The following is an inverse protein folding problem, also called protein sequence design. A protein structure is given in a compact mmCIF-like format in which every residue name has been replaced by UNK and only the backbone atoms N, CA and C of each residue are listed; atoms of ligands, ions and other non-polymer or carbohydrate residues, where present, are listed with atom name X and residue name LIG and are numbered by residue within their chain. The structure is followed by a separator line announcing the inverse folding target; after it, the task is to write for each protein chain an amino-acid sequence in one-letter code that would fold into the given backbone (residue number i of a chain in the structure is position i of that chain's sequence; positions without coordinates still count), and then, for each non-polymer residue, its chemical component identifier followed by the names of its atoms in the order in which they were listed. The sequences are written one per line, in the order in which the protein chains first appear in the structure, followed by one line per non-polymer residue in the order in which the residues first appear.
data_IF_067001639688
#
_entry.id   IF_067001639688
#
_cell.length_a   1.000
_cell.length_b   1.000
_cell.length_c   1.000
_cell.angle_alpha   90.00
_cell.angle_beta   90.00
_cell.angle_gamma   90.00
#
_symmetry.space_group_name_H-M   'P 1'
#
loop_
_entity.id
_entity.type
_entity.pdbx_description
1 polymer ?
#
# COMPACT_ATOMS: atom_id res chain seq x y z
N UNK A 1 8.72 24.10 5.14
CA UNK A 1 9.19 23.06 5.78
C UNK A 1 8.81 22.55 7.26
N UNK A 2 7.51 21.53 7.02
CA UNK A 2 7.26 21.08 8.18
C UNK A 2 8.50 20.43 8.72
N UNK A 3 8.23 20.49 9.88
CA UNK A 3 9.36 19.76 10.87
C UNK A 3 8.60 18.58 11.07
N UNK A 4 9.30 17.16 10.52
CA UNK A 4 8.78 16.03 11.02
C UNK A 4 9.03 16.26 12.71
N UNK A 5 7.75 15.59 13.42
CA UNK A 5 7.79 15.18 14.24
C UNK A 5 8.96 14.61 15.16
N UNK A 6 9.82 15.14 16.10
CA UNK A 6 11.19 14.43 16.46
C UNK A 6 10.59 12.79 17.12
N UNK A 7 9.48 12.52 17.50
CA UNK A 7 8.88 10.85 17.42
C UNK A 7 9.62 10.43 16.23
N UNK A 8 9.87 10.28 15.09
CA UNK A 8 10.37 9.62 14.32
C UNK A 8 12.05 9.00 14.16
N UNK A 9 12.63 10.09 15.12
CA UNK A 9 14.22 10.03 15.84
C UNK A 9 14.28 8.75 16.61
N UNK A 10 13.28 8.70 17.70
CA UNK A 10 13.38 7.78 18.71
C UNK A 10 12.92 6.27 18.42
N UNK A 11 12.26 5.96 17.59
CA UNK A 11 11.47 4.66 17.12
C UNK A 11 11.55 4.31 15.58
N UNK A 12 11.26 3.52 14.90
CA UNK A 12 11.52 2.76 14.00
C UNK A 12 10.74 3.39 12.78
N UNK A 13 10.92 4.60 12.07
CA UNK A 13 9.95 4.64 11.26
C UNK A 13 9.66 3.83 9.84
N UNK A 14 8.77 2.93 10.00
CA UNK A 14 8.40 1.68 9.19
C UNK A 14 8.46 1.85 7.63
N UNK A 15 9.22 0.56 6.60
CA UNK A 15 9.22 1.13 5.13
C UNK A 15 10.30 2.08 4.92
N UNK A 16 11.63 2.16 4.84
CA UNK A 16 11.69 2.81 4.13
C UNK A 16 12.83 3.01 3.12
N UNK A 17 13.31 3.98 2.38
CA UNK A 17 14.32 3.68 1.00
C UNK A 17 15.00 4.35 1.29
N UNK A 18 16.69 4.36 1.65
CA UNK A 18 17.85 5.23 1.95
C UNK A 18 17.97 6.68 0.90
N UNK A 19 17.63 8.04 0.74
CA UNK A 19 17.27 9.05 0.77
C UNK A 19 18.56 9.25 -0.73
N UNK A 20 19.66 8.45 -0.68
CA UNK A 20 20.72 8.79 -1.63
C UNK A 20 20.23 7.37 -2.97
N UNK A 21 19.50 6.34 -2.87
CA UNK A 21 19.51 5.37 -3.85
C UNK A 21 18.98 6.99 -4.92
N UNK A 22 19.45 5.82 -6.15
CA UNK A 22 19.38 6.61 -7.82
C UNK A 22 18.09 5.95 -7.98
N UNK A 23 17.20 6.75 -8.15
CA UNK A 23 15.91 7.01 -9.49
C UNK A 23 16.10 7.06 -10.76
N UNK A 24 15.35 6.40 -11.69
CA UNK A 24 15.42 6.64 -12.87
C UNK A 24 13.51 7.74 -13.12
N UNK A 25 13.70 8.68 -13.09
CA UNK A 25 12.47 9.52 -13.67
C UNK A 25 11.73 10.01 -14.99
N UNK A 26 11.21 9.86 -15.25
CA UNK A 26 10.06 10.74 -16.71
C UNK A 26 10.44 11.39 -16.72
N UNK A 27 11.28 12.09 -17.68
CA UNK A 27 11.95 13.68 -18.02
C UNK A 27 12.48 14.22 -16.96
N UNK A 28 12.63 13.77 -15.51
CA UNK A 28 13.59 14.14 -14.96
C UNK A 28 14.97 13.60 -14.96
N UNK A 29 15.37 12.70 -15.56
CA UNK A 29 16.80 11.64 -15.39
C UNK A 29 16.62 11.31 -14.00
N UNK A 30 17.71 11.10 -13.65
CA UNK A 30 18.27 10.00 -12.61
C UNK A 30 18.20 11.53 -11.34
N UNK A 31 17.79 10.90 -10.42
CA UNK A 31 17.59 11.98 -9.43
C UNK A 31 17.33 10.67 -7.75
N UNK A 32 18.12 11.41 -6.91
CA UNK A 32 18.21 11.13 -5.78
C UNK A 32 16.60 10.48 -5.11
N UNK A 33 15.83 9.09 -4.62
CA UNK A 33 14.70 8.92 -3.63
C UNK A 33 14.42 10.36 -2.96
N UNK A 34 14.96 10.96 -2.21
CA UNK A 34 14.90 12.07 -1.54
C UNK A 34 14.57 13.49 -2.10
N UNK A 35 14.27 13.23 -3.37
CA UNK A 35 14.39 14.58 -4.58
C UNK A 35 13.03 13.85 -5.65
N UNK A 36 12.50 13.12 -5.55
CA UNK A 36 11.50 12.54 -5.80
C UNK A 36 10.20 13.25 -4.99
N UNK A 37 9.24 13.12 -6.43
CA UNK A 37 8.13 14.43 -5.78
C UNK A 37 7.03 13.29 -6.03
N UNK A 38 5.68 13.90 -5.23
CA UNK A 38 4.42 13.61 -6.56
C UNK A 38 4.28 14.17 -7.17
N UNK A 39 3.80 13.06 -8.21
CA UNK A 39 3.65 13.09 -9.81
C UNK A 39 4.58 12.79 -10.79
N UNK A 40 6.03 12.46 -10.10
CA UNK A 40 6.81 11.75 -11.18
C UNK A 40 6.22 10.54 -11.51
N UNK A 41 6.64 10.15 -12.44
CA UNK A 41 6.27 8.75 -12.72
C UNK A 41 7.87 8.04 -12.66
N UNK A 42 8.21 7.01 -12.34
CA UNK A 42 9.13 6.20 -11.94
C UNK A 42 8.88 4.66 -12.69
N UNK A 43 10.19 3.92 -13.06
CA UNK A 43 9.91 2.56 -13.68
C UNK A 43 9.23 1.42 -12.78
N UNK A 44 8.39 0.83 -12.77
CA UNK A 44 7.55 -0.27 -12.58
C UNK A 44 8.16 -1.45 -12.66
N UNK A 45 7.24 -2.59 -12.17
CA UNK A 45 8.19 -3.83 -12.10
C UNK A 45 8.05 -4.75 -13.56
N UNK A 46 7.13 -4.41 -14.31
CA UNK A 46 6.91 -5.16 -15.94
C UNK A 46 7.38 -4.33 -16.78
N UNK A 47 7.71 -4.46 -17.72
CA UNK A 47 9.04 -3.85 -19.10
C UNK A 47 8.08 -3.26 -19.49
N UNK A 48 8.77 -1.61 -19.71
CA UNK A 48 8.65 -0.57 -19.96
C UNK A 48 6.81 0.02 -18.89
N UNK A 49 6.63 -0.21 -17.78
CA UNK A 49 6.01 0.25 -16.97
C UNK A 49 6.09 1.65 -16.54
N UNK A 50 5.88 2.29 -16.31
CA UNK A 50 5.55 4.18 -15.62
C UNK A 50 4.74 4.24 -14.56
N UNK A 51 5.39 4.17 -13.47
CA UNK A 51 4.09 4.31 -12.24
C UNK A 51 4.40 5.73 -11.80
N UNK A 52 2.88 6.33 -11.50
CA UNK A 52 2.88 7.82 -10.84
C UNK A 52 3.51 7.74 -9.40
N UNK A 53 4.23 8.40 -8.89
CA UNK A 53 4.35 9.19 -7.71
C UNK A 53 3.44 9.34 -6.44
N UNK A 54 2.71 8.51 -5.74
CA UNK A 54 1.21 9.15 -4.91
C UNK A 54 1.41 9.19 -4.00
N UNK A 55 2.66 8.75 -3.11
CA UNK A 55 2.99 9.62 -2.15
C UNK A 55 4.63 9.69 -2.13
N UNK A 56 5.63 10.36 -1.74
CA UNK A 56 6.76 10.73 -1.32
C UNK A 56 6.99 11.66 -0.16
N UNK A 57 7.48 10.78 0.90
CA UNK A 57 7.68 11.20 2.26
C UNK A 57 9.13 11.15 2.64
N UNK A 58 9.98 12.27 2.94
CA UNK A 58 11.04 12.38 3.95
C UNK A 58 10.58 12.14 5.34
N UNK A 59 11.05 11.03 6.04
CA UNK A 59 11.24 10.38 7.17
C UNK A 59 11.80 10.77 8.49
N UNK A 60 13.07 10.70 7.97
CA UNK A 60 13.94 10.81 8.52
C UNK A 60 15.41 11.70 8.14
N UNK A 61 16.14 12.80 8.62
CA UNK A 61 17.45 12.54 8.20
C UNK A 61 18.59 11.85 8.01
N UNK A 62 18.28 11.33 9.58
CA UNK A 62 19.12 9.81 9.99
C UNK A 62 18.64 8.40 10.05
N UNK A 63 18.65 7.69 10.00
CA UNK A 63 18.35 6.33 9.96
C UNK A 63 19.07 4.80 9.51
N UNK A 64 19.08 3.55 10.00
CA UNK A 64 19.80 2.62 10.13
C UNK A 64 19.20 2.18 8.41
N UNK A 65 19.50 1.61 7.48
CA UNK A 65 19.48 1.01 6.28
C UNK A 65 20.37 -0.41 6.68
N UNK A 66 19.81 -1.23 5.57
CA UNK A 66 20.65 -2.23 5.34
C UNK A 66 20.48 -2.43 4.14
N UNK A 67 21.76 -2.02 3.25
CA UNK A 67 22.61 -1.96 2.01
C UNK A 67 20.99 -0.38 1.33
N UNK A 68 19.86 -0.83 0.57
CA UNK A 68 19.17 0.40 0.60
C UNK A 68 18.13 0.65 1.18
N UNK A 69 16.98 -0.29 1.98
CA UNK A 69 16.58 -0.32 2.73
C UNK A 69 16.68 -0.72 3.91
N UNK A 70 15.54 -0.33 5.00
CA UNK A 70 15.29 -0.61 6.36
C UNK A 70 14.92 -2.05 6.35
N UNK A 71 15.40 -2.67 7.50
CA UNK A 71 15.01 -4.56 7.59
C UNK A 71 13.16 -4.34 7.54
N UNK A 72 12.68 -3.38 7.63
CA UNK A 72 11.25 -4.41 7.73
C UNK A 72 10.76 -4.04 6.22
N UNK A 73 11.54 -3.33 5.43
CA UNK A 73 10.86 -2.68 3.83
C UNK A 73 11.03 -4.12 2.97
N UNK A 74 9.57 -3.58 2.22
CA UNK A 74 9.13 -5.18 1.64
C UNK A 74 9.88 -4.78 0.51
N UNK A 75 10.63 -5.61 -0.22
CA UNK A 75 11.40 -5.75 -1.70
C UNK A 75 11.00 -7.22 -2.27
N UNK A 76 10.84 -6.88 -3.89
CA UNK A 76 10.37 -8.14 -4.22
C UNK A 76 11.39 -9.13 -5.52
N UNK A 77 12.07 -10.10 -4.84
CA UNK A 77 12.98 -10.57 -4.98
C UNK A 77 12.86 -11.40 -6.63
N UNK A 78 13.51 -11.38 -7.56
CA UNK A 78 13.71 -12.15 -8.43
C UNK A 78 13.17 -13.50 -8.50
N UNK A 79 12.17 -14.13 -9.26
CA UNK A 79 12.10 -15.33 -9.15
C UNK A 79 12.71 -16.27 -9.42
N UNK A 80 13.40 -17.13 -7.70
CA UNK A 80 14.12 -18.09 -7.55
C UNK A 80 14.10 -19.59 -7.79
N UNK A 81 12.61 -19.16 -8.39
CA UNK A 81 12.15 -20.98 -8.62
C UNK A 81 11.14 -21.44 -9.54
N UNK A 82 11.60 -22.46 -10.05
CA UNK A 82 10.63 -23.42 -11.38
C UNK A 82 9.25 -22.36 -11.72
N UNK A 83 8.70 -21.81 -10.34
CA UNK A 83 7.44 -21.57 -10.61
C UNK A 83 7.03 -20.48 -10.87
N UNK A 84 8.19 -19.23 -11.28
CA UNK A 84 8.07 -18.42 -12.15
C UNK A 84 7.54 -17.21 -11.17
N UNK A 85 6.91 -17.60 -10.42
CA UNK A 85 6.49 -16.52 -9.01
C UNK A 85 7.19 -15.54 -8.71
N UNK A 86 7.51 -14.11 -8.13
CA UNK A 86 7.58 -13.36 -7.33
C UNK A 86 7.44 -13.71 -5.99
N UNK A 87 8.22 -13.04 -5.28
CA UNK A 87 8.51 -12.89 -3.11
C UNK A 87 8.50 -11.69 -3.25
N UNK A 88 7.13 -11.45 -2.45
CA UNK A 88 7.09 -10.06 -1.63
C UNK A 88 7.85 -10.45 -0.28
N UNK A 89 8.90 -9.93 0.40
CA UNK A 89 9.97 -9.94 1.41
C UNK A 89 10.30 -8.60 2.35
N UNK A 90 10.53 -9.13 3.12
CA UNK A 90 11.57 -7.83 3.96
C UNK A 90 13.05 -8.13 3.69
N UNK A 91 13.66 -6.99 2.88
CA UNK A 91 14.74 -6.60 2.69
C UNK A 91 15.75 -7.22 3.80
N UNK A 92 15.48 -7.55 5.20
CA UNK A 92 15.68 -7.76 5.90
C UNK A 92 17.97 -7.18 6.40
N UNK A 93 18.26 -7.46 7.13
CA UNK A 93 19.71 -7.54 7.93
C UNK A 93 21.05 -8.37 7.25
N UNK A 94 20.52 -8.69 5.90
CA UNK A 94 22.08 -9.43 5.37
C UNK A 94 22.82 -8.91 4.60
N UNK A 95 22.64 -6.82 4.47
CA UNK A 95 23.80 -6.48 3.78
C UNK A 95 24.16 -5.30 4.67
N UNK A 96 25.49 -4.96 4.58
CA UNK A 96 26.46 -4.35 5.36
C UNK A 96 25.01 -3.31 5.89
N UNK A 97 24.86 -2.51 7.05
CA UNK A 97 24.21 -1.33 8.09
C UNK A 97 24.89 -0.16 7.37
N UNK A 98 24.11 1.04 7.11
CA UNK A 98 24.75 2.47 7.23
C UNK A 98 23.67 3.14 7.54
N UNK A 99 24.07 4.53 7.96
CA UNK A 99 22.98 5.97 7.95
C UNK A 99 22.26 6.37 6.96
N UNK A 100 21.40 6.50 6.35
CA UNK A 100 20.98 7.49 5.76
C UNK A 100 19.86 8.33 6.09
N UNK A 101 19.36 9.35 5.20
CA UNK A 101 17.66 10.01 4.80
C UNK A 101 16.86 8.86 5.02
N UNK A 102 16.31 8.88 5.43
CA UNK A 102 14.79 7.85 5.31
C UNK A 102 13.71 8.69 4.62
N UNK A 103 13.22 7.94 3.57
CA UNK A 103 12.18 8.09 2.16
C UNK A 103 11.44 7.46 1.90
N UNK A 104 9.69 7.37 2.21
CA UNK A 104 8.63 6.38 1.96
C UNK A 104 8.54 7.01 0.43
N UNK A 105 8.05 5.90 -0.42
CA UNK A 105 8.00 6.33 -1.83
C UNK A 105 6.84 4.96 -2.16
N UNK A 106 5.47 5.87 -2.17
CA UNK A 106 4.30 5.02 -2.84
C UNK A 106 4.07 5.44 -4.14
N UNK A 107 3.64 4.32 -5.02
CA UNK A 107 3.01 4.53 -6.47
C UNK A 107 2.28 3.71 -6.91
N UNK A 108 1.49 4.50 -8.43
CA UNK A 108 0.37 3.38 -8.69
C UNK A 108 0.52 2.03 -8.60
N UNK A 109 1.71 1.87 -9.22
CA UNK A 109 1.97 0.09 -9.53
C UNK A 109 2.56 -0.63 -8.24
N UNK A 110 2.22 -1.90 -8.03
CA UNK A 110 3.00 -2.79 -6.87
C UNK A 110 3.98 -2.86 -6.59
N UNK A 111 4.95 -2.50 -7.25
CA UNK A 111 6.38 -2.31 -7.27
C UNK A 111 6.92 -1.41 -7.96
N UNK A 112 8.01 -0.63 -7.29
CA UNK A 112 8.53 0.63 -8.35
C UNK A 112 10.09 -0.20 -8.41
N UNK A 113 11.30 0.67 -9.61
CA UNK A 113 12.46 -0.50 -9.76
C UNK A 113 13.93 0.91 -9.43
N UNK A 114 14.43 1.03 -8.48
CA UNK A 114 15.32 1.62 -8.34
C UNK A 114 16.46 1.58 -9.78
N UNK A 115 17.28 2.85 -9.82
CA UNK A 115 18.25 2.19 -11.16
C UNK A 115 19.35 1.34 -10.88
N UNK A 116 19.80 0.77 -10.09
CA UNK A 116 20.39 0.12 -9.57
C UNK A 116 19.60 -1.90 -9.96
N UNK A 117 18.40 -1.54 -10.48
CA UNK A 117 17.23 -2.39 -10.90
C UNK A 117 16.51 -3.41 -9.72
N UNK A 118 16.82 -3.05 -8.35
CA UNK A 118 16.37 -4.02 -7.01
C UNK A 118 15.07 -3.54 -7.38
N UNK A 119 13.58 -4.15 -6.92
CA UNK A 119 12.14 -3.91 -7.11
C UNK A 119 11.75 -3.88 -5.45
N UNK A 120 11.60 -2.74 -5.26
CA UNK A 120 10.84 -2.33 -3.81
C UNK A 120 9.01 -2.03 -3.85
N UNK A 121 8.75 -1.99 -2.70
CA UNK A 121 7.15 -1.87 -2.53
C UNK A 121 6.70 -0.71 -1.64
N UNK A 122 5.40 -0.46 -1.50
CA UNK A 122 5.07 0.62 -0.69
C UNK A 122 4.84 0.37 0.40
N UNK A 123 4.74 -0.98 0.76
CA UNK A 123 4.44 -1.50 2.05
C UNK A 123 5.35 -2.06 2.90
N UNK A 124 5.34 -2.56 4.15
CA UNK A 124 6.41 -3.29 5.34
C UNK A 124 6.32 -4.18 5.78
N UNK A 125 6.75 -4.87 6.57
CA UNK A 125 6.15 -6.17 7.71
C UNK A 125 5.35 -5.34 8.72
N UNK A 126 5.51 -4.11 8.75
CA UNK A 126 4.66 -2.99 9.85
C UNK A 126 3.16 -3.02 9.57
N UNK A 127 2.94 -2.94 8.16
CA UNK A 127 1.23 -3.13 7.63
C UNK A 127 1.19 -4.77 7.94
N UNK A 128 1.96 -6.20 6.95
CA UNK A 128 2.00 -7.45 6.85
C UNK A 128 2.66 -7.43 6.83
N UNK A 129 2.89 -8.94 8.19
CA UNK A 129 4.06 -9.69 8.42
C UNK A 129 4.95 -10.49 6.61
N UNK A 130 4.06 -11.26 6.30
CA UNK A 130 4.66 -12.17 4.59
C UNK A 130 3.45 -12.19 4.00
N UNK A 131 3.71 -11.94 2.78
CA UNK A 131 2.99 -12.09 1.67
C UNK A 131 3.85 -12.65 0.47
N UNK A 132 2.74 -13.76 -0.49
CA UNK A 132 2.96 -14.10 -1.63
C UNK A 132 2.84 -12.70 -2.59
N UNK A 133 3.59 -13.25 -4.09
CA UNK A 133 2.98 -12.04 -4.78
C UNK A 133 1.56 -12.23 -5.36
N UNK A 134 1.21 -13.26 -5.16
CA UNK A 134 -0.11 -13.42 -5.53
C UNK A 134 -1.23 -12.82 -4.34
N UNK A 135 -0.92 -12.80 -3.05
CA UNK A 135 -1.85 -12.42 -1.84
C UNK A 135 -1.46 -10.59 -1.91
N UNK A 136 0.06 -10.55 -1.99
CA UNK A 136 -0.01 -8.84 -2.65
C UNK A 136 -0.47 -7.90 -3.11
N UNK A 137 -0.94 -8.52 -4.73
CA UNK A 137 -1.40 -7.81 -5.19
C UNK A 137 -2.83 -7.77 -5.83
N UNK A 138 -3.58 -8.44 -4.99
CA UNK A 138 -5.02 -7.96 -5.08
C UNK A 138 -5.10 -7.12 -3.75
N UNK A 139 -4.37 -7.47 -2.37
CA UNK A 139 -4.13 -6.16 -1.48
C UNK A 139 -3.92 -4.74 -1.33
N UNK A 140 -2.75 -4.79 -2.43
CA UNK A 140 -2.16 -3.87 -2.89
C UNK A 140 -3.45 -2.73 -4.26
N UNK A 141 -3.54 -3.60 -5.25
CA UNK A 141 -4.71 -3.09 -5.86
C UNK A 141 -6.38 -2.50 -5.17
N UNK A 142 -6.70 -3.04 -4.00
CA UNK A 142 -7.40 -2.69 -3.30
C UNK A 142 -6.61 -1.50 -2.28
N UNK A 143 -6.20 -1.13 -1.82
CA UNK A 143 -5.17 0.10 -1.42
C UNK A 143 -5.41 1.15 -2.33
N UNK A 144 -4.38 0.98 -3.34
CA UNK A 144 -5.04 1.63 -4.37
C UNK A 144 -6.32 2.19 -4.88
N UNK A 145 -7.36 1.64 -4.85
CA UNK A 145 -8.38 2.29 -5.08
C UNK A 145 -8.84 3.04 -4.16
N UNK A 146 -8.58 2.71 -2.23
CA UNK A 146 -8.85 3.67 -1.78
C UNK A 146 -7.94 4.81 -1.65
N UNK A 147 -7.35 5.03 -1.62
CA UNK A 147 -6.33 5.66 -1.83
C UNK A 147 -6.53 6.88 -3.39
N UNK A 148 -6.89 6.22 -4.13
CA UNK A 148 -7.54 6.96 -5.37
C UNK A 148 -8.65 8.08 -4.78
N UNK A 149 -9.64 7.89 -3.94
CA UNK A 149 -10.73 8.32 -3.37
C UNK A 149 -10.43 9.52 -2.50
N UNK A 150 -9.18 9.31 -1.67
CA UNK A 150 -8.89 9.79 -0.23
C UNK A 150 -7.50 10.74 -0.45
N UNK A 151 -6.41 10.13 -1.41
CA UNK A 151 -5.37 10.91 -1.57
C UNK A 151 -4.47 10.03 -0.93
N UNK A 152 -2.82 10.06 -1.46
CA UNK A 152 -1.88 9.54 -0.47
C UNK A 152 -1.46 9.97 0.80
N UNK A 153 -2.11 10.20 1.70
CA UNK A 153 -1.89 10.97 3.16
C UNK A 153 -1.20 9.37 3.53
N UNK A 154 -2.13 8.42 3.54
CA UNK A 154 -2.19 7.25 4.11
C UNK A 154 -0.57 6.46 4.14
N UNK A 155 0.74 6.78 3.22
CA UNK A 155 1.55 6.31 3.38
C UNK A 155 2.63 7.08 3.67
N UNK A 156 2.19 8.25 4.81
CA UNK A 156 2.85 9.91 5.68
C UNK A 156 2.76 8.95 7.04
N UNK A 157 3.33 8.37 7.66
CA UNK A 157 3.58 8.05 8.95
C UNK A 157 3.03 9.36 10.01
N UNK A 158 4.04 10.58 9.68
CA UNK A 158 3.42 12.04 10.93
C UNK A 158 2.02 12.36 10.45
N UNK A 159 1.04 11.75 9.62
CA UNK A 159 -0.37 11.76 9.34
C UNK A 159 -1.20 11.52 10.76
N UNK A 160 -0.52 9.87 11.10
CA UNK A 160 -1.37 9.39 12.16
C UNK A 160 -1.31 9.88 14.33
N UNK A 161 -1.87 10.02 14.55
CA UNK A 161 -2.22 10.56 16.07
C UNK A 161 -1.69 9.16 17.23
N UNK A 162 -0.88 9.32 17.93
CA UNK A 162 -0.63 8.36 19.00
C UNK A 162 -1.97 7.70 19.67
N UNK A 163 -2.57 7.50 19.85
CA UNK A 163 -4.05 6.80 20.21
C UNK A 163 -4.53 7.86 20.99
N UNK A 164 -6.20 7.42 22.04
CA UNK A 164 -6.93 7.83 21.83
C UNK A 164 -7.53 8.86 22.13
N UNK A 165 -7.87 9.91 21.70
CA UNK A 165 -9.23 11.04 22.33
C UNK A 165 -8.66 12.22 22.77
N UNK A 166 -7.99 12.71 21.37
CA UNK A 166 -7.83 14.45 21.21
C UNK A 166 -9.19 14.99 20.77
N UNK A 167 -10.13 14.19 20.84
CA UNK A 167 -11.16 15.32 20.96
C UNK A 167 -11.65 15.78 21.89
N UNK A 168 -11.69 17.33 22.52
CA UNK A 168 -12.12 17.67 23.41
C UNK A 168 -13.62 17.29 23.63
N UNK A 169 -13.91 16.88 25.31
CA UNK A 169 -14.58 16.32 26.01
C UNK A 169 -15.31 14.89 25.96
N UNK A 170 -14.50 13.83 25.20
CA UNK A 170 -15.06 12.52 25.39
C UNK A 170 -14.02 12.05 26.94
N UNK A 171 -15.33 11.27 28.05
CA UNK A 171 -14.31 10.71 29.27
C UNK A 171 -13.65 9.53 28.69
N UNK A 172 -12.39 9.65 28.94
CA UNK A 172 -11.88 8.29 29.09
C UNK A 172 -12.08 6.94 30.25
N UNK A 173 -11.90 6.25 30.05
CA UNK A 173 -12.05 4.97 31.18
C UNK A 173 -10.57 5.11 31.36
N UNK A 174 -10.11 3.99 32.12
CA UNK A 174 -8.92 3.92 32.26
C UNK A 174 -8.34 2.49 31.26
N UNK A 175 -7.02 3.29 30.57
CA UNK A 175 -5.93 2.12 29.36
C UNK A 175 -5.78 0.71 30.00
N UNK A 176 -6.69 -0.22 29.56
CA UNK A 176 -6.30 -1.59 30.03
C UNK A 176 -5.32 -2.25 29.40
N UNK A 177 -3.93 -1.50 29.26
CA UNK A 177 -2.60 -1.90 29.37
C UNK A 177 -1.50 -1.29 29.19
N UNK A 178 -0.07 -1.48 29.61
CA UNK A 178 -0.17 -0.42 29.54
C UNK A 178 1.53 -0.64 28.34
N UNK A 179 1.13 0.66 27.48
CA UNK A 179 1.73 0.74 25.98
C UNK A 179 3.44 0.28 26.58
N UNK A 180 4.13 -0.60 25.74
CA UNK A 180 5.51 -0.47 25.32
C UNK A 180 6.75 0.74 24.90
N UNK A 181 7.19 1.21 25.73
CA UNK A 181 7.66 2.31 25.61
C UNK A 181 8.32 2.17 23.71
N UNK A 182 8.08 3.18 22.97
CA UNK A 182 8.41 2.69 21.47
C UNK A 182 7.92 2.30 20.71
N UNK A 183 6.29 1.73 20.62
CA UNK A 183 5.86 1.96 19.56
C UNK A 183 4.77 2.76 19.46
N UNK A 184 4.21 2.98 18.33
CA UNK A 184 2.91 3.75 18.05
C UNK A 184 1.64 2.82 18.50
N UNK A 185 1.35 3.04 18.73
CA UNK A 185 -0.19 2.45 19.11
C UNK A 185 -1.15 2.07 17.66
N UNK A 186 -1.19 3.24 16.67
CA UNK A 186 -1.72 3.19 15.58
C UNK A 186 -0.86 1.73 14.65
N UNK A 187 0.15 1.65 14.73
CA UNK A 187 1.02 0.63 13.96
C UNK A 187 0.43 -0.96 14.26
N UNK A 188 0.62 -1.01 16.24
CA UNK A 188 0.28 -2.25 16.59
C UNK A 188 -0.99 -3.15 15.91
N UNK A 189 -1.84 -2.18 15.61
CA UNK A 189 -3.34 -2.17 14.57
C UNK A 189 -3.05 -3.08 13.50
N UNK A 190 -2.18 -2.56 12.92
CA UNK A 190 -2.13 -2.69 10.94
C UNK A 190 -2.20 -4.50 10.69
N UNK A 191 -1.29 -5.04 11.36
CA UNK A 191 -1.27 -6.42 11.09
C UNK A 191 -2.82 -7.18 11.45
N UNK A 192 -3.48 -6.51 11.77
CA UNK A 192 -4.87 -6.95 11.91
C UNK A 192 -6.02 -6.74 11.01
N UNK A 193 -5.94 -5.15 10.74
CA UNK A 193 -6.22 -4.75 9.73
C UNK A 193 -5.75 -5.36 8.15
N UNK A 194 -4.02 -5.60 7.87
CA UNK A 194 -3.86 -6.45 6.79
C UNK A 194 -4.44 -7.96 6.47
N UNK A 195 -4.54 -8.68 7.75
CA UNK A 195 -4.98 -9.73 8.12
C UNK A 195 -6.27 -9.84 7.11
N UNK A 196 -7.09 -9.22 7.66
CA UNK A 196 -8.73 -9.34 7.52
C UNK A 196 -9.03 -8.81 5.71
N UNK A 197 -8.30 -7.31 5.32
CA UNK A 197 -8.13 -7.43 4.33
C UNK A 197 -7.47 -8.18 3.38
N UNK A 198 -6.28 -8.72 3.36
CA UNK A 198 -6.38 -9.77 2.89
C UNK A 198 -7.24 -11.04 2.36
N UNK A 199 -7.79 -11.38 3.64
CA UNK A 199 -8.54 -12.31 3.50
C UNK A 199 -10.03 -12.09 2.44
N UNK A 200 -10.23 -10.95 3.28
CA UNK A 200 -10.98 -10.26 1.82
C UNK A 200 -11.01 -10.10 0.71
N UNK A 201 -10.11 -9.44 0.25
CA UNK A 201 -9.67 -9.53 -1.33
C UNK A 201 -9.53 -10.91 -1.74
N UNK A 202 -8.57 -11.47 -1.38
CA UNK A 202 -8.49 -12.79 -2.06
C UNK A 202 -9.83 -13.97 -2.32
N UNK A 203 -10.49 -14.14 -0.83
CA UNK A 203 -11.65 -14.69 -0.72
C UNK A 203 -12.84 -14.53 -0.61
N UNK A 204 -13.18 -13.20 -0.47
CA UNK A 204 -14.57 -12.64 0.17
C UNK A 204 -14.69 -12.94 1.96
N UNK A 205 -13.54 -13.40 2.32
CA UNK A 205 -14.05 -13.74 3.85
C UNK A 205 -13.35 -12.71 5.11
N UNK A 206 -14.00 -12.90 5.51
CA UNK A 206 -13.78 -11.60 6.78
C UNK A 206 -13.79 -10.08 6.31
N UNK A 207 -14.56 -9.91 5.59
CA UNK A 207 -14.78 -8.69 4.86
C UNK A 207 -15.57 -7.59 6.02
N UNK A 208 -16.55 -7.98 6.48
CA UNK A 208 -17.45 -7.71 7.05
C UNK A 208 -16.56 -7.13 9.05
N UNK A 209 -15.50 -7.88 9.20
CA UNK A 209 -14.47 -7.93 10.13
C UNK A 209 -13.33 -7.01 9.53
N UNK A 210 -12.94 -7.02 8.42
CA UNK A 210 -11.74 -5.51 7.80
C UNK A 210 -12.81 -4.25 7.57
N UNK A 211 -13.71 -4.42 8.05
CA UNK A 211 -14.59 -2.88 7.47
C UNK A 211 -15.02 -2.26 8.93
N UNK A 212 -15.55 -3.58 10.14
CA UNK A 212 -15.34 -2.76 10.85
C UNK A 212 -13.49 -2.35 12.34
N UNK A 213 -12.66 -3.03 11.97
CA UNK A 213 -11.28 -2.80 11.63
C UNK A 213 -10.93 -1.32 11.69
N UNK A 214 -10.61 -1.31 10.28
CA UNK A 214 -10.46 -0.93 9.48
C UNK A 214 -11.31 1.32 9.87
N UNK A 215 -12.31 1.16 9.68
CA UNK A 215 -13.22 1.99 10.26
C UNK A 215 -13.05 2.40 11.81
N UNK A 216 -12.69 1.71 12.41
CA UNK A 216 -12.68 2.16 14.04
C UNK A 216 -11.50 2.15 14.00
N UNK A 217 -10.20 2.37 12.91
CA UNK A 217 -8.80 2.53 13.28
C UNK A 217 -8.94 4.15 12.44
N UNK A 218 -9.57 4.19 11.41
CA UNK A 218 -9.74 5.46 10.72
C UNK A 218 -9.95 6.56 11.58
N UNK A 219 -11.60 6.10 12.85
CA UNK A 219 -12.04 7.30 13.53
C UNK A 219 -11.18 7.48 14.66
N UNK A 220 -10.20 6.63 14.88
CA UNK A 220 -9.04 6.70 16.45
C UNK A 220 -8.05 7.31 16.00
N UNK A 221 -7.30 7.09 14.59
CA UNK A 221 -6.00 7.50 14.47
C UNK A 221 -5.99 8.68 13.18
N UNK A 222 -6.50 8.44 12.50
CA UNK A 222 -6.37 10.03 11.86
C UNK A 222 -6.95 11.17 12.23
N UNK A 223 -6.03 12.49 12.13
CA UNK A 223 -6.87 14.01 12.29
C UNK A 223 -7.76 14.48 11.98
N UNK A 224 -8.81 14.76 11.93
CA UNK A 224 -9.99 15.78 11.54
C UNK A 224 -10.13 15.77 10.23
N UNK A 225 -9.27 16.54 9.50
CA UNK A 225 -8.95 16.94 8.37
C UNK A 225 -8.92 15.59 7.09
N UNK A 226 -8.20 14.71 7.84
CA UNK A 226 -8.12 13.30 6.88
C UNK A 226 -9.16 12.46 7.12
N UNK A 227 -9.73 11.97 8.36
CA UNK A 227 -11.50 12.07 8.84
C UNK A 227 -12.39 12.33 8.03
N UNK A 228 -12.25 13.57 8.03
CA UNK A 228 -13.71 14.02 6.95
C UNK A 228 -13.39 13.72 5.62
N UNK A 229 -11.94 13.96 5.03
CA UNK A 229 -11.73 12.87 3.91
C UNK A 229 -12.17 12.28 3.54
N UNK A 230 -11.77 10.88 4.39
CA UNK A 230 -12.13 9.81 4.31
C UNK A 230 -13.97 9.37 4.46
N UNK A 231 -14.28 10.11 5.04
CA UNK A 231 -16.16 9.94 5.30
C UNK A 231 -16.97 10.46 4.36
N UNK A 232 -16.21 11.27 3.76
CA UNK A 232 -16.77 12.39 2.19
C UNK A 232 -16.99 10.59 1.05
N UNK A 233 -15.66 10.18 1.17
CA UNK A 233 -15.93 9.03 0.35
C UNK A 233 -16.18 8.02 0.60
N UNK A 234 -16.25 7.81 2.11
CA UNK A 234 -17.23 6.51 2.72
C UNK A 234 -17.95 6.91 3.53
N UNK A 235 -18.91 7.74 3.30
CA UNK A 235 -20.24 8.09 4.46
C UNK A 235 -20.93 7.54 5.76
N UNK A 236 -21.02 5.25 5.05
CA UNK A 236 -20.71 4.54 5.75
C UNK A 236 -19.88 3.65 6.60
N UNK A 237 -18.30 4.61 6.75
CA UNK A 237 -17.31 3.68 7.44
C UNK A 237 -17.63 3.18 8.64
N UNK A 238 -17.02 1.80 8.61
CA UNK A 238 -17.56 0.49 9.68
C UNK A 238 -18.40 0.37 10.01
N UNK A 239 -19.61 0.33 8.74
CA UNK A 239 -20.90 -0.40 8.56
C UNK A 239 -20.77 -1.63 7.66
N UNK A 240 -20.60 -2.76 8.16
CA UNK A 240 -20.37 -3.68 6.97
C UNK A 240 -21.98 -4.36 6.58
N UNK A 241 -22.84 -3.35 7.07
CA UNK A 241 -24.45 -4.24 6.65
C UNK A 241 -24.40 -3.20 5.39
N UNK A 242 -23.80 -2.03 5.37
CA UNK A 242 -24.39 -0.66 4.32
C UNK A 242 -23.61 -1.14 2.94
N UNK A 243 -24.71 -1.24 1.81
CA UNK A 243 -24.72 -2.03 0.37
C UNK A 243 -23.96 -0.97 -0.25
N UNK A 244 -23.36 0.22 0.46
CA UNK A 244 -22.44 1.09 -0.33
C UNK A 244 -22.05 2.26 0.65
N UNK A 245 -21.08 2.97 0.30
CA UNK A 245 -19.96 3.85 0.89
C UNK A 245 -19.25 3.98 1.87
N UNK A 246 -18.79 2.11 2.11
CA UNK A 246 -18.57 1.53 3.02
C UNK A 246 -17.03 1.34 2.46
N UNK A 247 -15.83 0.70 3.11
CA UNK A 247 -14.71 0.15 2.03
C UNK A 247 -14.82 -1.38 1.61
N UNK A 248 -15.72 -1.38 2.16
CA UNK A 248 -15.89 -3.21 0.90
C UNK A 248 -16.53 -2.48 -0.44
N UNK A 249 -16.61 -1.83 -1.09
CA UNK A 249 -17.40 -1.45 -2.14
C UNK A 249 -15.81 -1.28 -3.32
N UNK A 250 -14.67 -1.54 -2.54
CA UNK A 250 -12.95 -1.20 -2.87
C UNK A 250 -12.43 -2.80 -2.26
N UNK A 251 -12.54 -3.38 -1.39
CA UNK A 251 -11.98 -4.42 -0.97
C UNK A 251 -12.64 -5.57 -1.62
N UNK A 252 -13.74 -6.12 -1.14
CA UNK A 252 -14.68 -7.09 -1.35
C UNK A 252 -14.62 -7.17 -3.23
N UNK A 253 -13.98 -8.61 -3.85
CA UNK A 253 -14.29 -8.81 -5.16
C UNK A 253 -15.11 -8.93 -5.63
N UNK A 254 -16.15 -9.25 -4.92
CA UNK A 254 -17.66 -9.42 -5.89
C UNK A 254 -18.44 -8.16 -6.10
N UNK A 255 -17.59 -6.73 -5.02
CA UNK A 255 -18.61 -6.04 -5.41
C UNK A 255 -18.21 -4.84 -6.55
N UNK A 256 -17.53 -5.42 -7.58
CA UNK A 256 -17.09 -4.98 -8.93
C UNK A 256 -18.29 -6.01 -9.57
N UNK A 257 -18.99 -7.33 -9.75
CA UNK A 257 -19.09 -8.29 -10.44
C UNK A 257 -20.79 -7.41 -10.12
N UNK A 258 -21.18 -7.02 -8.96
CA UNK A 258 -22.60 -6.39 -8.79
C UNK A 258 -23.06 -5.34 -9.63
N UNK A 259 -22.01 -4.50 -9.94
CA UNK A 259 -22.24 -3.39 -11.20
C UNK A 259 -22.50 -3.15 -12.35
N UNK A 260 -22.74 -3.90 -13.24
CA UNK A 260 -22.70 -4.77 -14.47
C UNK A 260 -24.34 -5.64 -14.48
N UNK A 261 -25.17 -5.31 -13.35
CA UNK A 261 -26.06 -5.95 -13.45
C UNK A 261 -27.59 -4.67 -13.85
N UNK A 262 -27.01 -3.51 -14.37
CA UNK A 262 -27.96 -3.10 -14.52
C UNK A 262 -27.95 -1.49 -15.76
N UNK A 263 -27.64 -2.02 -16.62
CA UNK A 263 -27.66 -1.10 -18.30
C UNK A 263 -28.16 -1.81 -19.46
N UNK A 264 -28.83 -3.03 -19.27
CA UNK A 264 -29.22 -3.94 -20.38
C UNK A 264 -30.57 -2.95 -21.14
N UNK A 265 -30.36 -1.60 -21.89
CA UNK A 265 -31.43 -0.86 -22.07
C UNK A 265 -30.55 -0.76 -23.58
N UNK A 266 -30.45 -0.97 -24.65
CA UNK A 266 -30.48 -0.44 -25.72
C UNK A 266 -29.02 0.27 -26.20
N UNK A 267 -27.84 -0.10 -27.23
CA UNK A 267 -27.24 0.39 -28.09
C UNK A 267 -25.72 -0.13 -28.40
N UNK A 268 -25.81 -0.90 -29.32
CA UNK A 268 -24.52 -1.18 -30.62
C UNK A 268 -22.93 -1.26 -29.96
N UNK A 269 -22.43 -2.47 -30.76
CA UNK A 269 -21.01 -2.52 -30.57
C UNK A 269 -20.06 -3.53 -29.65
N UNK A 270 -20.07 -4.78 -30.07
CA UNK A 270 -19.52 -5.42 -31.32
C UNK A 270 -17.60 -5.91 -31.55
N UNK A 271 -18.19 -7.03 -30.25
CA UNK A 271 -16.66 -7.75 -30.74
C UNK A 271 -17.04 -9.32 -30.54
N UNK A 272 -16.90 -10.06 -31.62
CA UNK A 272 -17.11 -11.56 -31.74
C UNK A 272 -15.88 -12.21 -31.79
N UNK A 273 -15.10 -12.93 -30.79
CA UNK A 273 -14.37 -13.65 -30.98
C UNK A 273 -14.48 -14.71 -32.50
N UNK A 274 -13.78 -14.81 -33.35
CA UNK A 274 -13.55 -15.37 -34.25
C UNK A 274 -12.68 -16.49 -33.90
N UNK A 275 -12.68 -17.46 -33.25
CA UNK A 275 -11.97 -18.39 -33.63
C UNK A 275 -12.43 -19.23 -35.11
N UNK A 276 -11.00 -19.18 -35.61
CA UNK A 276 -11.23 -19.72 -36.57
C UNK A 276 -9.60 -20.60 -36.63
N UNK A 277 -9.36 -21.92 -36.34
CA UNK A 277 -8.45 -22.30 -36.39
C UNK A 277 -7.97 -23.02 -37.07
N UNK A 278 -6.80 -23.50 -38.35
CA UNK A 278 -6.96 -24.39 -39.13
C UNK A 278 -5.67 -26.08 -38.60
N UNK A 279 -6.29 -26.79 -38.70
CA UNK A 279 -6.02 -28.22 -39.15
C UNK A 279 -5.80 -28.11 -40.44
N UNK A 280 -4.20 -29.13 -40.74
CA UNK A 280 -4.01 -29.39 -42.11
C UNK A 280 -2.40 -29.85 -41.74
N UNK A 281 -2.44 -30.89 -41.19
CA UNK A 281 -1.60 -32.10 -41.98
C UNK A 281 -0.83 -31.72 -43.19
N UNK A 282 0.55 -32.47 -43.58
CA UNK A 282 1.02 -33.22 -44.34
C UNK A 282 2.78 -32.53 -44.16
N UNK A 283 3.02 -33.27 -43.85
CA UNK A 283 4.46 -34.26 -44.87
C UNK A 283 5.75 -33.58 -45.44
N UNK A 284 6.94 -34.59 -45.10
CA UNK A 284 8.04 -34.83 -45.78
C UNK A 284 9.48 -33.98 -45.57
N UNK A 285 10.20 -34.99 -45.20
CA UNK A 285 11.57 -35.11 -45.02
C UNK A 285 11.97 -34.29 -44.08
#
# INVERSE_FOLDING_TARGET
MKRIPEKCIENPCPSCIAGDVAITTDGRGVVAARDVVVGDRIPGAGEGEWCEVVAAVRVADKGKVFGNFTDDHFVVAPADAPSGTHVVRASGTGAPSREADLVNIATTCPAARATSGELFTPLSTVFCKQLTWDEYLPLYGALMRIVAKTGGFWFDPSTYGSAPGARPGSPTGPPSSPALPGRLSWMERLPDICDTMRSCTARGARCSEFERLAGGWVRQYLPPAQYEQVRRSYPRLGDPDARRGNLLQDVDPRSSSSSDGQEGGRGAGGWRLLLLGPLLVGGLL
#
